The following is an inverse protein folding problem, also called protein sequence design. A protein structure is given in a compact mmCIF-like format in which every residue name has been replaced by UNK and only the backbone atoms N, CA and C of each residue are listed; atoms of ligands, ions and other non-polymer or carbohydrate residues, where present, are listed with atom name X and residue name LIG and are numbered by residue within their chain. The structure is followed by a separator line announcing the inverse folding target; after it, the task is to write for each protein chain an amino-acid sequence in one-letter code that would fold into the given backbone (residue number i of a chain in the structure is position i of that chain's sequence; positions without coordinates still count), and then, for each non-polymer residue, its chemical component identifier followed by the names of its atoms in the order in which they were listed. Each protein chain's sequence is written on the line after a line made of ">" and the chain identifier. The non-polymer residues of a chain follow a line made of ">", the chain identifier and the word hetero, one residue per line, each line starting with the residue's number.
data_IF_984336392602
#
_entry.id   IF_984336392602
#
_cell.length_a   1.000
_cell.length_b   1.000
_cell.length_c   1.000
_cell.angle_alpha   90.00
_cell.angle_beta   90.00
_cell.angle_gamma   90.00
#
_symmetry.space_group_name_H-M   'P 1'
#
loop_
_entity.id
_entity.type
_entity.pdbx_description
1 polymer ?
#
# COMPACT_ATOMS: atom_id res chain seq x y z
N UNK A 1 -0.78 -7.98 8.56
CA UNK A 1 0.19 -6.44 8.66
C UNK A 1 -0.77 -4.87 8.63
N UNK A 2 -2.07 -5.52 8.60
CA UNK A 2 -2.63 -3.55 8.43
C UNK A 2 -3.63 -3.71 9.62
N UNK A 3 -3.04 -4.15 10.91
CA UNK A 3 -3.68 -3.97 12.27
C UNK A 3 -2.75 -4.06 13.23
N UNK A 4 -2.83 -2.59 13.76
CA UNK A 4 -1.89 -2.53 15.22
C UNK A 4 -2.14 -3.65 16.09
N UNK A 5 -1.02 -3.81 17.36
CA UNK A 5 -1.09 -4.39 18.09
C UNK A 5 -2.31 -4.09 19.13
N UNK A 6 -3.85 -4.71 19.70
CA UNK A 6 -4.23 -4.22 19.92
C UNK A 6 -5.75 -3.40 19.45
N UNK A 7 -5.38 -3.17 18.17
CA UNK A 7 -6.37 -2.37 17.00
C UNK A 7 -6.86 -3.06 16.37
N UNK A 8 -8.34 -2.46 15.57
CA UNK A 8 -9.10 -3.05 15.03
C UNK A 8 -8.89 -3.80 14.10
N UNK A 9 -9.35 -5.65 13.38
CA UNK A 9 -8.91 -5.66 12.31
C UNK A 9 -9.11 -4.80 10.52
N UNK A 10 -7.64 -4.62 10.24
CA UNK A 10 -7.73 -3.97 8.49
C UNK A 10 -7.66 -2.45 8.82
N UNK A 11 -7.37 -1.75 10.00
CA UNK A 11 -7.76 -0.63 10.40
C UNK A 11 -6.15 0.36 10.50
N UNK A 12 -5.11 -0.46 9.88
CA UNK A 12 -3.75 0.00 9.62
C UNK A 12 -3.10 0.00 10.71
N UNK A 13 -3.00 1.11 11.00
CA UNK A 13 -1.28 1.50 11.61
C UNK A 13 -0.81 1.12 12.64
N UNK A 14 -0.29 -0.54 12.30
CA UNK A 14 1.09 -1.21 12.72
C UNK A 14 2.06 -0.65 11.88
N UNK A 15 3.46 0.02 12.97
CA UNK A 15 4.67 0.03 12.99
C UNK A 15 5.49 -1.04 11.98
N UNK A 16 6.08 -0.53 11.12
CA UNK A 16 7.36 -1.54 10.40
C UNK A 16 8.68 -1.03 10.34
N UNK A 17 9.40 -1.25 11.31
CA UNK A 17 10.82 -0.91 11.51
C UNK A 17 11.47 -1.31 10.21
N UNK A 18 12.29 0.44 9.74
CA UNK A 18 13.01 -0.36 8.34
C UNK A 18 14.76 0.33 8.81
N UNK A 19 15.69 0.39 7.72
CA UNK A 19 16.50 1.07 7.82
C UNK A 19 16.46 2.33 7.91
N UNK A 20 14.88 3.13 7.73
CA UNK A 20 15.38 4.39 6.98
C UNK A 20 14.19 4.66 7.72
N UNK A 21 13.71 4.51 8.99
CA UNK A 21 12.76 5.14 10.39
C UNK A 21 11.47 4.01 9.86
N UNK A 22 10.60 4.20 10.74
CA UNK A 22 8.87 3.59 10.80
C UNK A 22 8.45 3.94 9.51
N UNK A 23 7.85 2.91 8.83
CA UNK A 23 6.53 3.09 8.00
C UNK A 23 5.40 2.41 8.79
N UNK A 24 4.02 3.43 8.20
CA UNK A 24 3.11 2.39 9.02
C UNK A 24 2.38 1.88 7.82
N UNK A 25 1.38 0.72 7.93
CA UNK A 25 0.32 0.60 7.53
C UNK A 25 -0.78 0.98 7.48
N UNK A 26 -1.18 1.17 6.15
CA UNK A 26 -2.75 2.33 5.75
C UNK A 26 -3.88 1.24 6.35
N UNK A 27 -5.14 1.82 7.03
CA UNK A 27 -6.42 1.22 6.15
C UNK A 27 -7.14 0.82 5.56
N UNK A 28 -7.41 -0.65 5.85
CA UNK A 28 -7.70 -1.62 4.28
C UNK A 28 -9.43 -1.69 4.06
N UNK A 29 -10.06 -0.59 5.24
CA UNK A 29 -11.35 -1.03 5.88
C UNK A 29 -12.34 -0.19 4.57
N UNK A 30 -13.39 -0.07 4.25
CA UNK A 30 -14.10 0.77 3.27
C UNK A 30 -14.45 2.27 4.01
N UNK A 31 -13.83 2.28 5.37
CA UNK A 31 -13.90 3.93 5.79
C UNK A 31 -13.21 4.89 4.88
N UNK A 32 -13.58 6.42 5.39
CA UNK A 32 -12.95 7.65 4.21
C UNK A 32 -11.52 7.49 4.46
N UNK A 33 -10.99 7.10 5.79
CA UNK A 33 -9.38 7.18 6.20
C UNK A 33 -8.98 5.51 5.49
N UNK A 34 -9.44 4.51 4.88
CA UNK A 34 -8.81 3.63 4.37
C UNK A 34 -9.20 3.49 2.61
N UNK A 35 -9.86 2.55 2.29
CA UNK A 35 -10.60 2.15 1.09
C UNK A 35 -11.61 2.89 0.54
N UNK A 36 -12.38 3.63 1.03
CA UNK A 36 -13.84 4.38 0.43
C UNK A 36 -13.22 5.48 -0.61
N UNK A 37 -13.52 5.25 -1.93
CA UNK A 37 -13.42 5.96 -3.11
C UNK A 37 -12.22 5.31 -4.08
N UNK A 38 -11.67 4.15 -3.41
CA UNK A 38 -10.52 3.44 -4.35
C UNK A 38 -11.72 2.93 -5.15
N UNK A 39 -11.49 2.68 -6.32
CA UNK A 39 -11.64 1.93 -7.77
C UNK A 39 -11.40 0.91 -7.76
N UNK A 40 -12.01 -0.18 -8.16
CA UNK A 40 -11.49 -1.62 -8.49
C UNK A 40 -10.22 -1.34 -9.16
N UNK A 41 -9.47 -0.48 -10.60
CA UNK A 41 -8.91 0.08 -11.03
C UNK A 41 -7.63 0.23 -10.22
N UNK A 42 -7.83 1.39 -9.28
CA UNK A 42 -6.80 1.87 -8.27
C UNK A 42 -6.41 0.91 -7.87
N UNK A 43 -6.98 0.02 -6.98
CA UNK A 43 -6.99 -0.48 -6.27
C UNK A 43 -5.72 -2.00 -7.24
N UNK A 44 -6.07 -2.21 -8.05
CA UNK A 44 -5.64 -2.86 -9.32
C UNK A 44 -4.04 -2.45 -9.59
N UNK A 45 -4.12 -1.26 -9.39
CA UNK A 45 -3.13 -0.32 -10.26
C UNK A 45 -1.86 -0.19 -8.70
N UNK A 46 -2.08 -0.07 -7.31
CA UNK A 46 -1.69 -0.39 -6.58
C UNK A 46 -1.20 -1.80 -6.13
N UNK A 47 -1.42 -2.86 -6.23
CA UNK A 47 -1.00 -3.91 -6.43
C UNK A 47 -0.36 -4.71 -7.32
N UNK A 48 -0.81 -3.82 -8.89
CA UNK A 48 0.11 -4.26 -10.08
C UNK A 48 1.42 -3.81 -10.40
N UNK A 49 1.05 -2.32 -10.06
CA UNK A 49 2.02 -1.69 -10.14
C UNK A 49 2.15 -0.70 -9.57
N UNK A 50 2.31 -0.81 -8.13
CA UNK A 50 2.53 0.23 -6.62
C UNK A 50 2.23 0.99 -6.86
N UNK A 51 1.41 1.87 -7.78
CA UNK A 51 0.87 3.30 -7.50
C UNK A 51 -0.55 3.27 -6.82
N UNK A 52 -0.01 4.24 -5.80
CA UNK A 52 -1.23 4.80 -4.76
C UNK A 52 -2.52 5.20 -6.03
N UNK A 53 -4.22 5.72 -5.91
CA UNK A 53 -5.19 6.35 -6.00
C UNK A 53 -4.45 7.57 -6.55
N UNK A 54 -3.74 8.72 -5.87
CA UNK A 54 -3.56 9.82 -6.42
C UNK A 54 -2.33 9.58 -7.22
N UNK A 55 -1.64 8.38 -7.76
CA UNK A 55 -0.67 8.65 -8.87
C UNK A 55 0.78 8.80 -8.13
N UNK A 56 1.10 8.60 -7.35
CA UNK A 56 2.21 8.48 -6.09
C UNK A 56 2.36 6.74 -5.85
N UNK A 57 4.14 6.89 -6.08
CA UNK A 57 4.42 5.66 -5.79
C UNK A 57 4.58 5.20 -4.89
N UNK A 58 4.04 3.65 -4.22
CA UNK A 58 4.08 3.02 -3.54
C UNK A 58 5.72 2.93 -2.89
N UNK A 59 5.51 3.20 -1.14
CA UNK A 59 7.07 2.66 -0.60
C UNK A 59 7.40 1.02 -0.97
N UNK A 60 8.56 0.80 -0.99
CA UNK A 60 9.13 -0.70 -0.87
C UNK A 60 8.56 -1.66 0.26
N UNK A 61 7.97 -0.96 1.74
CA UNK A 61 6.83 -1.76 2.42
C UNK A 61 5.59 -2.43 2.02
N UNK A 62 5.47 -1.75 0.77
CA UNK A 62 4.16 -2.27 -0.48
C UNK A 62 5.03 -3.66 -1.02
N UNK A 63 4.92 -4.89 -0.97
CA UNK A 63 5.96 -5.77 -1.85
C UNK A 63 5.69 -6.10 -3.29
N UNK A 64 5.67 -4.94 -3.79
CA UNK A 64 5.37 -4.79 -5.48
C UNK A 64 5.79 -6.08 -6.06
N UNK A 65 7.06 -6.25 -6.08
CA UNK A 65 7.41 -8.12 -6.17
C UNK A 65 6.26 -8.66 -6.48
N UNK A 66 5.87 -9.19 -5.43
CA UNK A 66 4.85 -10.30 -4.97
C UNK A 66 3.67 -9.60 -5.31
N UNK A 67 2.88 -8.83 -4.96
CA UNK A 67 1.66 -8.54 -5.18
C UNK A 67 1.90 -8.23 -7.19
N UNK A 68 2.78 -7.83 -7.59
CA UNK A 68 2.26 -7.80 -8.95
C UNK A 68 1.72 -9.11 -9.79
N UNK A 69 2.34 -10.17 -9.59
CA UNK A 69 1.54 -11.70 -9.97
C UNK A 69 0.20 -11.78 -9.39
N UNK A 70 -0.68 -11.08 -8.55
CA UNK A 70 -2.06 -11.53 -8.46
C UNK A 70 -2.37 -10.52 -9.81
N UNK A 71 -3.80 -12.37 -10.14
CA UNK A 71 -4.37 -11.47 -11.24
C UNK A 71 -5.05 -10.35 -11.41
N UNK A 72 -5.87 -10.06 -12.41
CA UNK A 72 -7.06 -9.03 -12.10
C UNK A 72 -8.42 -9.13 -11.61
N UNK A 73 -9.06 -10.49 -11.83
CA UNK A 73 -9.59 -11.20 -11.65
C UNK A 73 -9.65 -11.83 -9.91
N UNK A 74 -8.64 -12.13 -9.01
CA UNK A 74 -7.94 -12.13 -7.75
C UNK A 74 -8.10 -10.99 -7.24
N UNK A 75 -7.44 -9.55 -7.74
CA UNK A 75 -7.15 -8.19 -7.51
C UNK A 75 -8.93 -7.93 -7.01
N UNK A 76 -10.22 -7.87 -8.13
CA UNK A 76 -11.29 -7.62 -8.07
C UNK A 76 -11.87 -8.13 -6.76
N UNK A 77 -11.89 -9.54 -6.97
CA UNK A 77 -12.51 -10.16 -5.64
C UNK A 77 -11.42 -10.06 -4.17
N UNK A 78 -10.55 -9.41 -4.08
CA UNK A 78 -9.75 -8.55 -3.06
C UNK A 78 -9.95 -8.31 -2.59
N UNK A 79 -10.56 -6.56 -3.60
CA UNK A 79 -11.19 -5.17 -3.82
C UNK A 79 -12.53 -5.22 -2.95
N UNK A 80 -13.50 -6.38 -4.05
CA UNK A 80 -14.98 -6.29 -3.21
C UNK A 80 -15.01 -6.86 -1.99
N UNK A 81 -14.10 -8.37 -1.43
CA UNK A 81 -14.22 -8.81 0.03
C UNK A 81 -13.94 -7.61 0.53
N UNK A 82 -12.62 -6.52 0.71
CA UNK A 82 -12.26 -5.42 1.63
C UNK A 82 -13.31 -4.54 1.70
N UNK A 83 -14.48 -4.18 0.83
CA UNK A 83 -15.04 -3.24 0.99
C UNK A 83 -16.64 -3.92 0.98
N UNK A 84 -16.31 -4.79 1.78
CA UNK A 84 -17.36 -5.74 2.16
C UNK A 84 -17.36 -5.65 4.07
N UNK A 85 -16.31 -5.77 4.25
CA UNK A 85 -15.89 -5.02 5.96
C UNK A 85 -16.42 -4.11 6.20
N UNK A 86 -16.88 -4.65 8.21
CA UNK A 86 -16.72 -3.35 8.69
C UNK A 86 -15.64 -2.01 8.89
N UNK A 87 -16.93 -1.08 8.41
CA UNK A 87 -15.61 0.54 7.88
C UNK A 87 -15.38 0.81 9.40
N UNK A 88 -13.97 1.20 9.65
CA UNK A 88 -12.92 1.40 10.78
C UNK A 88 -12.27 2.46 10.73
N UNK A 89 -12.81 3.76 11.31
CA UNK A 89 -12.25 4.98 11.42
C UNK A 89 -11.35 5.04 12.36
N UNK A 90 -9.81 4.76 11.20
CA UNK A 90 -8.47 4.92 11.69
C UNK A 90 -7.74 5.73 10.64
N UNK A 91 -7.53 7.26 11.39
CA UNK A 91 -6.84 8.19 10.48
C UNK A 91 -5.43 7.58 10.02
N UNK A 92 -4.84 7.85 9.06
CA UNK A 92 -3.34 7.34 8.54
C UNK A 92 -2.09 8.02 9.06
N UNK A 93 -1.29 7.31 9.87
CA UNK A 93 -0.10 7.58 10.73
C UNK A 93 0.80 7.92 9.26
N UNK A 94 0.93 9.27 9.51
CA UNK A 94 2.33 9.95 8.53
C UNK A 94 3.41 8.96 8.80
N UNK A 95 4.56 8.34 8.29
CA UNK A 95 5.77 7.96 8.47
C UNK A 95 6.71 8.41 9.01
N UNK A 96 7.43 7.96 10.11
CA UNK A 96 8.47 8.46 10.79
C UNK A 96 9.87 8.11 9.89
N UNK A 97 10.03 8.59 8.81
CA UNK A 97 11.52 8.39 8.29
C UNK A 97 12.42 9.41 8.35
N UNK A 98 13.85 9.25 8.20
CA UNK A 98 14.77 9.70 8.91
C UNK A 98 15.09 10.58 7.46
N UNK A 99 15.81 11.75 7.31
CA UNK A 99 16.39 12.16 6.05
C UNK A 99 17.32 11.44 5.10
N UNK A 100 16.95 11.63 3.83
CA UNK A 100 16.39 12.23 2.91
C UNK A 100 15.06 11.80 2.67
N UNK A 101 14.27 10.05 3.13
CA UNK A 101 13.18 9.52 3.10
C UNK A 101 12.20 10.45 3.49
N UNK A 102 12.64 11.32 4.84
CA UNK A 102 11.12 11.59 5.36
C UNK A 102 10.54 12.99 4.31
N UNK A 103 11.62 13.19 3.29
CA UNK A 103 10.70 14.10 2.10
C UNK A 103 10.03 13.72 1.46
N UNK A 104 9.14 13.88 0.98
CA UNK A 104 8.14 13.22 -0.78
C UNK A 104 8.98 13.07 -2.13
N UNK A 105 9.37 14.55 -2.14
CA UNK A 105 10.61 14.03 -3.48
C UNK A 105 11.45 13.31 -3.20
N UNK A 106 12.28 13.23 -1.91
CA UNK A 106 13.35 12.19 -1.81
C UNK A 106 13.31 10.78 -2.09
N UNK A 107 11.95 10.53 -1.10
CA UNK A 107 11.07 9.35 -1.34
C UNK A 107 10.60 8.97 -2.48
N UNK A 108 10.27 9.73 -3.50
CA UNK A 108 9.71 9.45 -4.90
C UNK A 108 10.76 9.42 -5.57
N UNK A 109 12.02 9.95 -5.54
CA UNK A 109 12.64 9.71 -6.31
C UNK A 109 14.02 8.29 -6.12
N UNK A 110 13.94 8.14 -5.11
CA UNK A 110 14.45 6.59 -4.49
C UNK A 110 13.64 5.83 -4.88
N UNK A 111 12.45 5.41 -4.57
CA UNK A 111 11.75 4.26 -5.32
C UNK A 111 11.28 4.29 -6.81
N UNK A 112 11.34 5.25 -7.17
CA UNK A 112 11.64 5.43 -8.54
C UNK A 112 12.89 4.79 -9.38
N UNK A 113 13.91 4.80 -9.00
CA UNK A 113 15.20 4.88 -9.22
C UNK A 113 15.17 3.30 -9.05
N UNK A 114 15.18 2.74 -7.67
CA UNK A 114 14.92 1.39 -7.48
C UNK A 114 14.09 0.57 -8.49
N UNK A 115 12.45 1.07 -8.97
CA UNK A 115 11.82 0.35 -9.94
C UNK A 115 12.12 0.20 -11.02
N UNK A 116 13.48 1.32 -11.25
CA UNK A 116 13.90 1.04 -12.71
C UNK A 116 14.99 -0.20 -12.63
N UNK A 117 15.64 -0.37 -11.87
CA UNK A 117 16.62 -1.33 -11.52
C UNK A 117 16.13 -2.86 -10.68
N UNK A 118 14.87 -3.07 -10.29
CA UNK A 118 14.76 -3.70 -9.74
C UNK A 118 13.43 -4.65 -10.35
N UNK A 119 12.17 -3.57 -10.29
CA UNK A 119 11.22 -3.81 -10.62
C UNK A 119 10.13 -4.25 -12.24
N UNK A 120 9.63 -5.20 -12.43
CA UNK A 120 9.13 -5.19 -14.20
C UNK A 120 7.98 -6.03 -13.39
N UNK A 121 6.86 -5.53 -13.83
CA UNK A 121 5.43 -5.84 -13.72
C UNK A 121 5.35 -7.25 -14.36
N UNK A 122 4.75 -8.23 -13.66
CA UNK A 122 4.17 -9.27 -14.50
C UNK A 122 2.76 -10.06 -13.53
N UNK A 123 2.33 -10.55 -14.14
CA UNK A 123 0.92 -11.45 -13.92
C UNK A 123 1.59 -13.07 -13.72
N UNK A 124 1.56 -13.98 -12.68
CA UNK A 124 1.48 -15.39 -12.64
C UNK A 124 1.08 -16.17 -13.58
N UNK A 125 2.09 -16.87 -14.38
CA UNK A 125 1.33 -17.58 -14.83
C UNK A 125 2.51 -19.07 -14.63
N UNK A 126 1.43 -20.22 -14.83
CA UNK A 126 1.66 -21.29 -13.89
C UNK A 126 2.67 -22.47 -14.88
#
# INVERSE_FOLDING_TARGET
>A
CHTARGGEPLAGGRALPTPFGSVFSTNLTPHATGLAGWSADDFWRALHLGQSRDGRLLVPAHPIGNTTLINRTDANALHAWLQAQPAVAAPRRTHELHWPMNTELGRQLAVAAWRVLFFRPGVYQP
#
